data_IF_662886709734
#
_entry.id   IF_662886709734
#
_cell.length_a   1.000
_cell.length_b   1.000
_cell.length_c   1.000
_cell.angle_alpha   90.00
_cell.angle_beta   90.00
_cell.angle_gamma   90.00
#
_symmetry.space_group_name_H-M   'P 1'
#
loop_
_entity.id
_entity.type
_entity.pdbx_description
1 polymer ?
2 water ?
#
# COMPACT_ATOMS: atom_id res chain seq x y z
N UNK A 1 -24.75 1.43 -2.78
CA UNK A 1 -23.99 1.06 -4.01
C UNK A 1 -22.69 1.84 -4.09
N UNK A 2 -21.65 1.18 -4.59
CA UNK A 2 -20.34 1.79 -4.75
C UNK A 2 -20.24 2.30 -6.20
N UNK A 3 -20.38 3.61 -6.43
CA UNK A 3 -20.33 4.18 -7.79
C UNK A 3 -19.09 3.83 -8.62
N UNK A 4 -19.31 3.71 -9.93
CA UNK A 4 -18.24 3.38 -10.92
C UNK A 4 -17.69 4.70 -11.50
N UNK A 5 -18.32 5.81 -11.14
CA UNK A 5 -17.86 7.09 -11.64
C UNK A 5 -18.29 7.29 -13.06
N UNK A 6 -19.17 6.40 -13.54
CA UNK A 6 -19.70 6.44 -14.89
C UNK A 6 -21.22 6.39 -14.84
N UNK A 7 -21.85 7.39 -15.45
CA UNK A 7 -23.30 7.54 -15.48
C UNK A 7 -24.01 6.30 -16.09
N UNK A 8 -23.47 5.75 -17.16
CA UNK A 8 -24.09 4.61 -17.78
C UNK A 8 -23.96 3.34 -16.96
N UNK A 9 -22.75 3.06 -16.49
CA UNK A 9 -22.49 1.88 -15.69
C UNK A 9 -23.31 1.90 -14.38
N UNK A 10 -23.50 3.08 -13.82
CA UNK A 10 -24.27 3.24 -12.59
C UNK A 10 -25.74 3.05 -12.86
N UNK A 11 -26.21 3.54 -14.02
CA UNK A 11 -27.61 3.39 -14.44
C UNK A 11 -27.88 1.90 -14.62
N UNK A 12 -27.03 1.23 -15.39
CA UNK A 12 -27.15 -0.20 -15.61
C UNK A 12 -27.20 -0.98 -14.27
N UNK A 13 -26.32 -0.62 -13.34
CA UNK A 13 -26.21 -1.30 -12.05
C UNK A 13 -27.12 -0.83 -10.92
N UNK A 14 -28.00 0.12 -11.15
CA UNK A 14 -28.84 0.59 -10.07
C UNK A 14 -28.09 1.51 -9.12
N UNK A 15 -26.91 1.98 -9.50
CA UNK A 15 -26.16 2.91 -8.68
C UNK A 15 -24.68 2.65 -8.51
N UNK A 16 -24.25 1.43 -8.76
CA UNK A 16 -22.85 1.10 -8.61
C UNK A 16 -22.81 -0.33 -8.14
N UNK A 17 -21.65 -0.79 -7.73
CA UNK A 17 -21.53 -2.14 -7.26
C UNK A 17 -22.28 -2.31 -5.94
N UNK A 18 -22.90 -3.48 -5.77
CA UNK A 18 -23.71 -3.82 -4.61
C UNK A 18 -22.92 -4.34 -3.42
N UNK A 19 -23.19 -3.79 -2.22
CA UNK A 19 -22.50 -4.23 -1.03
C UNK A 19 -23.02 -5.58 -0.57
N UNK A 20 -22.12 -6.39 -0.01
CA UNK A 20 -22.53 -7.68 0.50
C UNK A 20 -22.76 -8.75 -0.54
N UNK A 21 -22.31 -8.51 -1.76
CA UNK A 21 -22.46 -9.53 -2.83
C UNK A 21 -21.21 -9.56 -3.69
N UNK A 22 -21.03 -10.66 -4.40
CA UNK A 22 -19.89 -10.81 -5.29
C UNK A 22 -20.38 -10.48 -6.70
N UNK A 23 -19.77 -9.46 -7.29
CA UNK A 23 -20.08 -9.09 -8.65
C UNK A 23 -18.90 -9.56 -9.48
N UNK A 24 -19.15 -10.42 -10.45
CA UNK A 24 -18.07 -10.86 -11.34
C UNK A 24 -18.03 -9.85 -12.48
N UNK A 25 -16.84 -9.44 -12.87
CA UNK A 25 -16.69 -8.52 -14.00
C UNK A 25 -15.69 -9.27 -14.83
N UNK A 26 -16.11 -9.74 -16.00
CA UNK A 26 -15.20 -10.49 -16.83
C UNK A 26 -15.13 -9.97 -18.28
N UNK A 27 -14.03 -10.29 -18.95
CA UNK A 27 -13.82 -9.85 -20.32
C UNK A 27 -12.36 -10.02 -20.66
N UNK A 28 -11.95 -9.72 -21.90
CA UNK A 28 -10.55 -9.85 -22.34
C UNK A 28 -9.66 -8.72 -21.79
N UNK A 29 -8.36 -8.79 -22.04
CA UNK A 29 -7.47 -7.74 -21.55
C UNK A 29 -7.83 -6.45 -22.25
N UNK A 30 -7.65 -5.33 -21.56
CA UNK A 30 -7.99 -4.03 -22.10
C UNK A 30 -9.50 -3.87 -22.33
N UNK A 31 -10.29 -4.82 -21.80
CA UNK A 31 -11.75 -4.76 -21.92
C UNK A 31 -12.21 -3.65 -21.00
N UNK A 32 -11.36 -3.33 -20.02
CA UNK A 32 -11.67 -2.27 -19.07
C UNK A 32 -12.07 -2.76 -17.69
N UNK A 33 -11.95 -4.07 -17.43
CA UNK A 33 -12.33 -4.61 -16.13
C UNK A 33 -11.45 -4.11 -14.97
N UNK A 34 -10.13 -4.11 -15.18
CA UNK A 34 -9.19 -3.59 -14.20
C UNK A 34 -9.35 -2.06 -14.00
N UNK A 35 -9.52 -1.34 -15.10
CA UNK A 35 -9.70 0.10 -14.98
C UNK A 35 -10.97 0.38 -14.21
N UNK A 36 -12.01 -0.44 -14.42
CA UNK A 36 -13.28 -0.25 -13.72
C UNK A 36 -13.02 -0.46 -12.22
N UNK A 37 -12.29 -1.52 -11.90
CA UNK A 37 -11.94 -1.83 -10.52
C UNK A 37 -11.19 -0.65 -9.88
N UNK A 38 -10.17 -0.17 -10.58
CA UNK A 38 -9.34 0.95 -10.14
C UNK A 38 -10.16 2.20 -9.87
N UNK A 39 -11.06 2.51 -10.80
CA UNK A 39 -11.91 3.68 -10.69
C UNK A 39 -12.92 3.60 -9.58
N UNK A 40 -13.54 2.43 -9.41
CA UNK A 40 -14.51 2.27 -8.33
C UNK A 40 -13.77 2.44 -7.00
N UNK A 41 -12.62 1.77 -6.86
CA UNK A 41 -11.82 1.88 -5.65
C UNK A 41 -11.38 3.32 -5.40
N UNK A 42 -10.83 3.94 -6.44
CA UNK A 42 -10.37 5.31 -6.35
C UNK A 42 -11.45 6.30 -5.84
N UNK A 43 -12.65 6.23 -6.39
CA UNK A 43 -13.72 7.13 -6.00
C UNK A 43 -14.44 6.78 -4.69
N UNK A 44 -14.24 5.56 -4.17
CA UNK A 44 -14.88 5.18 -2.91
C UNK A 44 -14.33 6.04 -1.75
N UNK A 45 -13.04 6.38 -1.81
CA UNK A 45 -12.44 7.20 -0.79
C UNK A 45 -11.91 6.50 0.44
N UNK A 46 -12.02 5.17 0.48
CA UNK A 46 -11.55 4.40 1.60
C UNK A 46 -10.62 3.33 1.10
N UNK A 47 -10.15 2.48 2.00
CA UNK A 47 -9.22 1.43 1.60
C UNK A 47 -9.84 0.41 0.66
N UNK A 48 -8.98 -0.18 -0.16
CA UNK A 48 -9.38 -1.16 -1.12
C UNK A 48 -8.39 -2.29 -0.97
N UNK A 49 -8.88 -3.50 -0.68
CA UNK A 49 -8.02 -4.67 -0.57
C UNK A 49 -7.97 -5.15 -2.01
N UNK A 50 -6.78 -5.23 -2.59
CA UNK A 50 -6.66 -5.62 -3.96
C UNK A 50 -5.74 -6.83 -4.08
N UNK A 51 -6.33 -7.98 -4.35
CA UNK A 51 -5.58 -9.22 -4.50
C UNK A 51 -5.25 -9.32 -5.98
N UNK A 52 -4.01 -8.99 -6.30
CA UNK A 52 -3.56 -8.98 -7.68
C UNK A 52 -2.69 -10.15 -8.02
N UNK A 53 -3.31 -11.21 -8.49
CA UNK A 53 -2.59 -12.41 -8.86
C UNK A 53 -2.11 -12.32 -10.30
N UNK A 54 -2.79 -11.50 -11.08
CA UNK A 54 -2.50 -11.32 -12.51
C UNK A 54 -1.58 -10.13 -12.87
N UNK A 55 -1.15 -9.37 -11.88
CA UNK A 55 -0.30 -8.24 -12.19
C UNK A 55 -1.04 -7.25 -13.09
N UNK A 56 -2.35 -7.16 -12.92
CA UNK A 56 -3.15 -6.23 -13.70
C UNK A 56 -3.24 -4.84 -13.08
N UNK A 57 -2.74 -4.69 -11.86
CA UNK A 57 -2.79 -3.40 -11.15
C UNK A 57 -1.61 -2.51 -11.51
N UNK A 58 -1.90 -1.27 -11.85
CA UNK A 58 -0.84 -0.32 -12.23
C UNK A 58 -0.92 0.95 -11.42
N UNK A 59 0.11 1.21 -10.57
CA UNK A 59 0.23 2.38 -9.71
C UNK A 59 0.17 3.65 -10.54
N UNK A 60 0.92 3.67 -11.63
CA UNK A 60 0.98 4.81 -12.56
C UNK A 60 -0.38 5.14 -13.15
N UNK A 61 -1.09 4.09 -13.57
CA UNK A 61 -2.42 4.22 -14.15
C UNK A 61 -3.39 4.82 -13.12
N UNK A 62 -3.30 4.35 -11.87
CA UNK A 62 -4.15 4.88 -10.80
C UNK A 62 -3.77 6.34 -10.51
N UNK A 63 -2.47 6.63 -10.51
CA UNK A 63 -1.95 7.99 -10.31
C UNK A 63 -2.51 8.89 -11.42
N UNK A 64 -2.41 8.42 -12.67
CA UNK A 64 -2.93 9.16 -13.81
C UNK A 64 -4.39 9.42 -13.59
N UNK A 65 -5.13 8.36 -13.30
CA UNK A 65 -6.56 8.47 -13.05
C UNK A 65 -6.86 9.44 -11.90
N UNK A 66 -6.11 9.33 -10.81
CA UNK A 66 -6.32 10.21 -9.64
C UNK A 66 -6.09 11.69 -10.01
N UNK A 67 -4.94 11.97 -10.64
CA UNK A 67 -4.58 13.33 -11.03
C UNK A 67 -5.58 13.94 -11.98
N UNK A 68 -5.85 13.23 -13.09
CA UNK A 68 -6.77 13.73 -14.11
C UNK A 68 -8.16 14.05 -13.60
N UNK A 69 -8.44 13.68 -12.36
CA UNK A 69 -9.73 13.97 -11.76
C UNK A 69 -9.49 14.86 -10.52
N UNK A 70 -8.31 15.48 -10.51
CA UNK A 70 -7.86 16.36 -9.44
C UNK A 70 -7.93 15.77 -8.03
N UNK A 71 -7.49 14.52 -7.87
CA UNK A 71 -7.57 13.79 -6.59
C UNK A 71 -6.41 13.55 -5.61
N UNK A 72 -5.20 14.02 -5.88
CA UNK A 72 -4.05 13.77 -4.98
C UNK A 72 -3.77 12.29 -5.08
N UNK A 73 -2.85 11.94 -5.97
CA UNK A 73 -2.39 10.59 -6.30
C UNK A 73 -1.69 9.82 -5.21
N UNK A 74 -1.07 10.52 -4.26
CA UNK A 74 -0.35 9.85 -3.18
C UNK A 74 -1.32 9.21 -2.19
N UNK A 75 -2.35 9.95 -1.82
CA UNK A 75 -3.34 9.41 -0.90
C UNK A 75 -4.13 8.29 -1.59
N UNK A 76 -4.51 8.55 -2.84
CA UNK A 76 -5.27 7.59 -3.64
C UNK A 76 -4.50 6.29 -3.71
N UNK A 77 -3.25 6.37 -4.15
CA UNK A 77 -2.42 5.20 -4.27
C UNK A 77 -2.23 4.52 -2.93
N UNK A 78 -2.17 5.31 -1.86
CA UNK A 78 -1.99 4.75 -0.52
C UNK A 78 -3.19 3.94 -0.07
N UNK A 79 -4.39 4.26 -0.58
CA UNK A 79 -5.57 3.53 -0.16
C UNK A 79 -5.65 2.13 -0.72
N UNK A 80 -4.79 1.81 -1.68
CA UNK A 80 -4.79 0.50 -2.28
C UNK A 80 -3.88 -0.45 -1.56
N UNK A 81 -4.50 -1.33 -0.78
CA UNK A 81 -3.77 -2.33 -0.01
C UNK A 81 -3.59 -3.54 -0.94
N UNK A 82 -2.37 -3.72 -1.46
CA UNK A 82 -2.09 -4.78 -2.41
C UNK A 82 -1.61 -6.08 -1.86
N UNK A 83 -1.94 -7.14 -2.59
CA UNK A 83 -1.55 -8.51 -2.25
C UNK A 83 -1.14 -9.14 -3.56
N UNK A 84 0.03 -9.73 -3.60
CA UNK A 84 0.53 -10.30 -4.83
C UNK A 84 0.78 -11.80 -4.76
N UNK A 85 -0.26 -12.60 -4.50
CA UNK A 85 -0.12 -14.06 -4.41
C UNK A 85 0.46 -14.64 -5.70
N UNK A 86 0.24 -13.88 -6.77
CA UNK A 86 0.69 -14.15 -8.14
C UNK A 86 0.87 -15.60 -8.63
N UNK A 87 1.71 -16.40 -7.97
CA UNK A 87 1.89 -17.78 -8.41
C UNK A 87 0.75 -18.68 -7.92
N UNK A 88 -0.46 -18.14 -7.91
CA UNK A 88 -1.68 -18.85 -7.53
C UNK A 88 -1.66 -19.87 -6.37
N UNK A 89 -0.70 -19.75 -5.47
CA UNK A 89 -0.61 -20.65 -4.31
C UNK A 89 -1.05 -19.98 -3.00
N UNK A 90 -0.41 -18.87 -2.64
CA UNK A 90 -0.82 -18.17 -1.43
C UNK A 90 -2.12 -17.41 -1.67
N UNK A 91 -2.73 -17.62 -2.83
CA UNK A 91 -3.99 -16.99 -3.22
C UNK A 91 -5.06 -17.28 -2.13
N UNK A 92 -5.39 -18.55 -1.96
CA UNK A 92 -6.36 -18.95 -0.94
C UNK A 92 -5.90 -18.47 0.45
N UNK A 93 -4.58 -18.43 0.66
CA UNK A 93 -4.01 -17.97 1.93
C UNK A 93 -4.24 -16.48 2.12
N UNK A 94 -4.12 -15.74 1.02
CA UNK A 94 -4.31 -14.30 0.99
C UNK A 94 -5.78 -14.00 1.24
N UNK A 95 -6.65 -14.74 0.56
CA UNK A 95 -8.08 -14.55 0.72
C UNK A 95 -8.45 -14.89 2.16
N UNK A 96 -7.82 -15.93 2.68
CA UNK A 96 -8.05 -16.32 4.06
C UNK A 96 -7.60 -15.19 4.96
N UNK A 97 -6.40 -14.65 4.69
CA UNK A 97 -5.86 -13.56 5.50
C UNK A 97 -6.81 -12.37 5.50
N UNK A 98 -7.41 -12.10 4.34
CA UNK A 98 -8.32 -11.00 4.15
C UNK A 98 -9.42 -10.94 5.19
N UNK A 99 -9.73 -12.09 5.77
CA UNK A 99 -10.77 -12.18 6.79
C UNK A 99 -10.48 -11.21 7.92
N UNK A 100 -9.23 -11.13 8.35
CA UNK A 100 -8.87 -10.23 9.44
C UNK A 100 -8.23 -8.89 9.01
N UNK A 101 -7.70 -8.84 7.80
CA UNK A 101 -7.10 -7.61 7.27
C UNK A 101 -8.20 -6.59 6.98
N UNK A 102 -9.29 -7.06 6.38
CA UNK A 102 -10.40 -6.20 6.03
C UNK A 102 -11.17 -5.76 7.25
N UNK A 103 -11.26 -4.45 7.47
CA UNK A 103 -11.99 -3.91 8.61
C UNK A 103 -12.94 -2.84 8.09
N UNK A 104 -13.55 -2.10 9.00
CA UNK A 104 -14.46 -1.04 8.64
C UNK A 104 -13.85 0.15 7.86
N UNK A 105 -12.53 0.12 7.68
CA UNK A 105 -11.83 1.18 6.96
C UNK A 105 -11.85 0.95 5.45
N UNK A 106 -12.18 -0.29 5.07
CA UNK A 106 -12.27 -0.69 3.66
C UNK A 106 -13.63 -0.40 3.02
N UNK A 107 -13.59 0.03 1.76
CA UNK A 107 -14.82 0.29 1.00
C UNK A 107 -15.03 -0.76 -0.07
N UNK A 108 -13.98 -1.50 -0.40
CA UNK A 108 -14.04 -2.46 -1.48
C UNK A 108 -12.92 -3.49 -1.44
N UNK A 109 -13.20 -4.67 -2.00
CA UNK A 109 -12.23 -5.75 -2.13
C UNK A 109 -12.25 -6.07 -3.62
N UNK A 110 -11.09 -6.33 -4.20
CA UNK A 110 -10.98 -6.67 -5.62
C UNK A 110 -10.06 -7.85 -5.69
N UNK A 111 -10.47 -8.90 -6.39
CA UNK A 111 -9.61 -10.06 -6.56
C UNK A 111 -9.38 -10.12 -8.06
N UNK A 112 -8.13 -10.36 -8.45
CA UNK A 112 -7.79 -10.38 -9.87
C UNK A 112 -6.70 -11.40 -10.09
N UNK A 113 -7.08 -12.61 -10.47
CA UNK A 113 -8.45 -13.01 -10.71
C UNK A 113 -8.63 -14.41 -10.15
N UNK A 114 -7.93 -15.35 -10.78
CA UNK A 114 -7.85 -16.80 -10.48
C UNK A 114 -8.46 -17.76 -11.52
N UNK A 115 -7.71 -18.02 -12.59
CA UNK A 115 -8.18 -18.95 -13.61
C UNK A 115 -7.16 -19.41 -14.67
N UNK A 116 -5.89 -19.50 -14.27
CA UNK A 116 -4.82 -19.96 -15.16
C UNK A 116 -3.61 -20.46 -14.36
N UNK A 117 -3.36 -21.77 -14.40
CA UNK A 117 -2.24 -22.37 -13.67
C UNK A 117 -1.39 -23.28 -14.55
N UNK A 118 -0.22 -23.65 -14.04
CA UNK A 118 0.74 -24.51 -14.74
C UNK A 118 0.20 -25.85 -15.26
N UNK A 119 -0.39 -26.65 -14.39
CA UNK A 119 -0.91 -27.97 -14.74
C UNK A 119 -2.14 -28.04 -15.66
N UNK A 120 -2.28 -27.06 -16.54
CA UNK A 120 -3.37 -26.94 -17.51
C UNK A 120 -4.68 -27.73 -17.33
N UNK A 121 -4.62 -29.05 -17.44
CA UNK A 121 -5.82 -29.91 -17.31
C UNK A 121 -6.65 -29.70 -16.06
N UNK A 122 -6.01 -29.20 -15.00
CA UNK A 122 -6.63 -28.93 -13.70
C UNK A 122 -8.13 -28.59 -13.75
N UNK A 123 -8.43 -27.47 -14.40
CA UNK A 123 -9.79 -26.94 -14.56
C UNK A 123 -10.98 -27.85 -14.20
N UNK A 124 -10.99 -29.07 -14.71
CA UNK A 124 -12.09 -30.00 -14.40
C UNK A 124 -11.76 -30.89 -13.21
N UNK A 125 -12.74 -31.04 -12.33
CA UNK A 125 -12.64 -31.86 -11.12
C UNK A 125 -11.68 -31.30 -10.06
N UNK A 126 -11.66 -31.95 -8.90
CA UNK A 126 -10.79 -31.53 -7.81
C UNK A 126 -10.85 -30.07 -7.40
N UNK A 127 -9.84 -29.32 -7.79
CA UNK A 127 -9.68 -27.88 -7.50
C UNK A 127 -10.95 -27.03 -7.39
N UNK A 128 -11.98 -27.38 -8.14
CA UNK A 128 -13.24 -26.64 -8.14
C UNK A 128 -13.79 -26.31 -6.73
N UNK A 129 -13.51 -27.17 -5.76
CA UNK A 129 -13.96 -26.93 -4.39
C UNK A 129 -13.09 -25.86 -3.70
N UNK A 130 -11.84 -25.77 -4.11
CA UNK A 130 -10.91 -24.78 -3.56
C UNK A 130 -11.36 -23.40 -4.01
N UNK A 131 -11.91 -23.32 -5.22
CA UNK A 131 -12.43 -22.08 -5.76
C UNK A 131 -13.63 -21.70 -4.89
N UNK A 132 -14.49 -22.69 -4.63
CA UNK A 132 -15.67 -22.49 -3.80
C UNK A 132 -15.29 -22.04 -2.39
N UNK A 133 -14.13 -22.51 -1.92
CA UNK A 133 -13.60 -22.14 -0.61
C UNK A 133 -13.40 -20.62 -0.61
N UNK A 134 -12.65 -20.16 -1.61
CA UNK A 134 -12.33 -18.76 -1.80
C UNK A 134 -13.57 -17.88 -1.98
N UNK A 135 -14.44 -18.27 -2.90
CA UNK A 135 -15.64 -17.51 -3.16
C UNK A 135 -16.46 -17.38 -1.88
N UNK A 136 -16.58 -18.47 -1.14
CA UNK A 136 -17.32 -18.43 0.10
C UNK A 136 -16.67 -17.49 1.12
N UNK A 137 -15.34 -17.53 1.21
CA UNK A 137 -14.65 -16.63 2.13
C UNK A 137 -14.92 -15.17 1.69
N UNK A 138 -14.89 -14.93 0.38
CA UNK A 138 -15.14 -13.58 -0.13
C UNK A 138 -16.57 -13.13 0.16
N UNK A 139 -17.54 -14.03 0.00
CA UNK A 139 -18.94 -13.67 0.29
C UNK A 139 -19.07 -13.37 1.79
N UNK A 140 -18.39 -14.16 2.60
CA UNK A 140 -18.35 -13.99 4.06
C UNK A 140 -17.79 -12.59 4.37
N UNK A 141 -16.65 -12.26 3.76
CA UNK A 141 -16.04 -10.94 3.96
C UNK A 141 -17.01 -9.84 3.54
N UNK A 142 -17.63 -10.00 2.36
CA UNK A 142 -18.57 -9.01 1.84
C UNK A 142 -19.75 -8.81 2.78
N UNK A 143 -20.23 -9.89 3.36
CA UNK A 143 -21.37 -9.80 4.27
C UNK A 143 -21.03 -9.25 5.64
N UNK A 144 -19.88 -9.61 6.18
CA UNK A 144 -19.52 -9.10 7.49
C UNK A 144 -19.32 -7.58 7.47
N UNK A 145 -18.79 -7.06 6.37
CA UNK A 145 -18.52 -5.63 6.26
C UNK A 145 -19.47 -4.86 5.38
N UNK A 146 -20.40 -5.57 4.77
CA UNK A 146 -21.36 -4.94 3.87
C UNK A 146 -20.66 -4.06 2.85
N UNK A 147 -19.77 -4.64 2.08
CA UNK A 147 -19.06 -3.90 1.04
C UNK A 147 -19.03 -4.83 -0.16
N UNK A 148 -18.76 -4.27 -1.35
CA UNK A 148 -18.72 -5.10 -2.55
C UNK A 148 -17.40 -5.85 -2.69
N UNK A 149 -17.48 -7.01 -3.32
CA UNK A 149 -16.31 -7.79 -3.64
C UNK A 149 -16.39 -7.99 -5.17
N UNK A 150 -15.48 -7.37 -5.90
CA UNK A 150 -15.42 -7.49 -7.35
C UNK A 150 -14.47 -8.62 -7.65
N UNK A 151 -14.94 -9.55 -8.46
CA UNK A 151 -14.17 -10.70 -8.86
C UNK A 151 -13.92 -10.55 -10.38
N UNK A 152 -12.68 -10.29 -10.73
CA UNK A 152 -12.32 -10.09 -12.12
C UNK A 152 -11.81 -11.39 -12.71
N UNK A 153 -12.27 -11.72 -13.92
CA UNK A 153 -11.83 -12.94 -14.59
C UNK A 153 -11.77 -12.65 -16.09
N UNK A 154 -11.14 -13.54 -16.85
CA UNK A 154 -11.10 -13.40 -18.30
C UNK A 154 -12.34 -14.09 -18.90
N UNK A 155 -12.76 -13.60 -20.06
CA UNK A 155 -13.94 -14.13 -20.76
C UNK A 155 -13.75 -15.52 -21.42
N UNK A 156 -14.86 -16.10 -21.89
CA UNK A 156 -14.91 -17.39 -22.64
C UNK A 156 -14.29 -18.69 -22.08
N UNK A 157 -15.04 -19.41 -21.26
CA UNK A 157 -14.54 -20.68 -20.70
C UNK A 157 -15.53 -21.45 -19.82
N UNK A 158 -15.96 -20.82 -18.72
CA UNK A 158 -16.84 -21.44 -17.76
C UNK A 158 -18.36 -21.40 -17.92
N UNK A 159 -18.87 -22.00 -19.00
CA UNK A 159 -20.31 -22.09 -19.27
C UNK A 159 -20.48 -23.25 -20.23
N UNK A 160 -19.76 -24.32 -19.91
CA UNK A 160 -19.68 -25.57 -20.67
C UNK A 160 -20.97 -26.35 -20.96
N UNK A 161 -22.11 -25.68 -20.87
CA UNK A 161 -23.39 -26.34 -21.17
C UNK A 161 -23.23 -26.86 -22.59
N UNK A 162 -22.70 -25.97 -23.44
CA UNK A 162 -22.41 -26.22 -24.84
C UNK A 162 -22.08 -24.85 -25.39
N UNK A 163 -23.11 -24.00 -25.48
CA UNK A 163 -22.89 -22.63 -25.92
C UNK A 163 -22.31 -21.96 -24.68
N UNK A 164 -20.99 -21.96 -24.58
CA UNK A 164 -20.32 -21.32 -23.45
C UNK A 164 -20.67 -19.84 -23.60
N UNK A 165 -21.86 -19.49 -23.13
CA UNK A 165 -22.37 -18.14 -23.22
C UNK A 165 -22.55 -17.41 -21.89
N UNK A 166 -21.48 -16.80 -21.37
CA UNK A 166 -20.11 -16.75 -21.87
C UNK A 166 -19.16 -17.26 -20.78
N UNK A 167 -19.53 -16.97 -19.54
CA UNK A 167 -18.79 -17.36 -18.34
C UNK A 167 -19.75 -17.30 -17.14
N UNK A 168 -20.07 -18.46 -16.60
CA UNK A 168 -20.96 -18.62 -15.44
C UNK A 168 -20.93 -20.11 -15.05
N UNK A 169 -19.90 -20.50 -14.30
CA UNK A 169 -19.71 -21.89 -13.86
C UNK A 169 -20.58 -22.43 -12.72
N UNK A 170 -21.84 -22.73 -13.03
CA UNK A 170 -22.81 -23.29 -12.09
C UNK A 170 -22.90 -22.58 -10.73
N UNK A 171 -22.73 -23.33 -9.64
CA UNK A 171 -22.79 -22.79 -8.29
C UNK A 171 -21.76 -21.70 -8.13
N UNK A 172 -20.57 -21.95 -8.69
CA UNK A 172 -19.49 -20.98 -8.65
C UNK A 172 -20.01 -19.74 -9.36
N UNK A 173 -20.78 -19.97 -10.42
CA UNK A 173 -21.36 -18.87 -11.16
C UNK A 173 -22.31 -18.16 -10.23
N UNK A 174 -23.29 -18.88 -9.69
CA UNK A 174 -24.28 -18.30 -8.78
C UNK A 174 -23.66 -17.80 -7.47
N UNK A 175 -22.36 -18.03 -7.33
CA UNK A 175 -21.62 -17.55 -6.17
C UNK A 175 -21.61 -16.03 -6.30
N UNK A 176 -21.64 -15.57 -7.55
CA UNK A 176 -21.65 -14.16 -7.88
C UNK A 176 -23.06 -13.80 -8.28
N UNK A 177 -23.72 -13.00 -7.43
CA UNK A 177 -25.08 -12.59 -7.67
C UNK A 177 -25.22 -11.65 -8.86
N UNK A 178 -24.21 -10.81 -9.05
CA UNK A 178 -24.20 -9.87 -10.15
C UNK A 178 -23.05 -10.23 -11.08
N UNK A 179 -23.30 -10.13 -12.38
CA UNK A 179 -22.30 -10.47 -13.38
C UNK A 179 -22.35 -9.47 -14.51
N UNK A 180 -21.19 -8.87 -14.80
CA UNK A 180 -21.05 -7.91 -15.87
C UNK A 180 -20.04 -8.43 -16.88
N UNK A 181 -20.41 -8.41 -18.16
CA UNK A 181 -19.50 -8.86 -19.21
C UNK A 181 -19.05 -7.57 -19.92
N UNK A 182 -17.75 -7.43 -20.15
CA UNK A 182 -17.29 -6.23 -20.83
C UNK A 182 -16.78 -6.64 -22.20
N UNK A 183 -17.27 -5.98 -23.23
CA UNK A 183 -16.82 -6.30 -24.58
C UNK A 183 -16.22 -5.07 -25.23
N UNK A 184 -15.33 -5.31 -26.20
CA UNK A 184 -14.68 -4.22 -26.93
C UNK A 184 -15.42 -3.86 -28.21
N UNK A 185 -15.69 -2.58 -28.44
CA UNK A 185 -16.30 -2.15 -29.69
C UNK A 185 -15.10 -1.85 -30.62
N UNK A 186 -15.24 -2.01 -31.96
CA UNK A 186 -14.10 -1.75 -32.86
C UNK A 186 -13.71 -0.30 -33.17
N UNK A 187 -13.49 0.48 -32.11
CA UNK A 187 -13.05 1.86 -32.20
C UNK A 187 -12.15 1.90 -30.98
N UNK A 188 -11.00 2.59 -31.07
CA UNK A 188 -10.07 2.67 -29.94
C UNK A 188 -10.70 3.13 -28.62
N UNK A 189 -10.55 2.32 -27.58
CA UNK A 189 -11.11 2.62 -26.27
C UNK A 189 -12.61 2.42 -26.05
N UNK A 190 -13.34 2.09 -27.12
CA UNK A 190 -14.80 1.89 -27.06
C UNK A 190 -15.17 0.52 -26.48
N UNK A 191 -16.10 0.53 -25.54
CA UNK A 191 -16.50 -0.69 -24.85
C UNK A 191 -17.98 -0.69 -24.52
N UNK A 192 -18.49 -1.86 -24.16
CA UNK A 192 -19.88 -1.98 -23.73
C UNK A 192 -19.92 -3.04 -22.63
N UNK A 193 -20.68 -2.77 -21.58
CA UNK A 193 -20.83 -3.75 -20.50
C UNK A 193 -22.24 -4.35 -20.61
N UNK A 194 -22.37 -5.65 -20.41
CA UNK A 194 -23.67 -6.28 -20.45
C UNK A 194 -23.92 -6.88 -19.08
N UNK A 195 -25.04 -6.50 -18.48
CA UNK A 195 -25.47 -7.01 -17.17
C UNK A 195 -26.14 -8.36 -17.41
N UNK A 196 -25.35 -9.42 -17.33
CA UNK A 196 -25.84 -10.75 -17.57
C UNK A 196 -26.60 -11.34 -16.41
N UNK A 197 -26.32 -10.84 -15.22
CA UNK A 197 -26.97 -11.36 -14.07
C UNK A 197 -26.98 -10.31 -13.00
N UNK A 198 -28.14 -10.13 -12.40
CA UNK A 198 -28.25 -9.17 -11.34
C UNK A 198 -29.43 -9.56 -10.52
N UNK A 199 -29.45 -9.07 -9.30
CA UNK A 199 -30.49 -9.39 -8.37
C UNK A 199 -31.82 -8.67 -8.57
N UNK A 200 -31.77 -7.43 -9.05
CA UNK A 200 -33.01 -6.70 -9.23
C UNK A 200 -33.06 -5.88 -10.51
N UNK A 201 -31.91 -5.50 -11.05
CA UNK A 201 -31.86 -4.71 -12.27
C UNK A 201 -32.15 -5.61 -13.46
N UNK A 202 -32.88 -5.11 -14.47
CA UNK A 202 -33.18 -5.94 -15.65
C UNK A 202 -31.88 -6.46 -16.27
N UNK A 203 -31.88 -7.75 -16.59
CA UNK A 203 -30.74 -8.42 -17.16
C UNK A 203 -30.72 -8.29 -18.67
N UNK A 204 -29.53 -8.39 -19.25
CA UNK A 204 -29.37 -8.26 -20.68
C UNK A 204 -29.13 -6.81 -21.09
N UNK A 205 -29.41 -5.85 -20.21
CA UNK A 205 -29.19 -4.44 -20.51
C UNK A 205 -27.67 -4.11 -20.65
N UNK A 206 -27.37 -2.99 -21.31
CA UNK A 206 -26.00 -2.57 -21.61
C UNK A 206 -25.71 -1.13 -21.27
N UNK A 207 -24.42 -0.82 -21.22
CA UNK A 207 -23.92 0.53 -20.94
C UNK A 207 -22.66 0.68 -21.75
N UNK A 208 -22.62 1.73 -22.56
CA UNK A 208 -21.44 2.02 -23.39
C UNK A 208 -20.48 2.92 -22.58
N UNK A 209 -19.18 2.71 -22.75
CA UNK A 209 -18.23 3.56 -22.06
C UNK A 209 -16.95 3.57 -22.87
N UNK A 210 -16.00 4.43 -22.50
CA UNK A 210 -14.71 4.47 -23.20
C UNK A 210 -13.55 4.55 -22.20
N UNK A 211 -12.46 3.88 -22.54
CA UNK A 211 -11.28 3.88 -21.73
C UNK A 211 -10.46 5.07 -22.18
N UNK A 212 -10.26 6.02 -21.28
CA UNK A 212 -9.50 7.23 -21.56
C UNK A 212 -8.37 7.40 -20.54
N UNK A 213 -7.69 8.53 -20.61
CA UNK A 213 -6.60 8.82 -19.69
C UNK A 213 -7.16 8.97 -18.27
N UNK A 214 -8.44 9.36 -18.17
CA UNK A 214 -9.07 9.55 -16.87
C UNK A 214 -9.62 8.26 -16.26
N UNK A 215 -9.43 7.14 -16.96
CA UNK A 215 -9.94 5.87 -16.46
C UNK A 215 -11.02 5.35 -17.40
N UNK A 216 -12.26 5.51 -17.01
CA UNK A 216 -13.39 5.07 -17.81
C UNK A 216 -14.40 6.18 -17.82
N UNK A 217 -14.87 6.51 -19.01
CA UNK A 217 -15.82 7.61 -19.13
C UNK A 217 -17.05 7.25 -19.95
N UNK A 218 -18.08 8.05 -19.80
CA UNK A 218 -19.28 7.87 -20.58
C UNK A 218 -18.88 8.31 -21.99
N UNK A 219 -19.51 7.70 -22.98
CA UNK A 219 -19.19 8.02 -24.36
C UNK A 219 -19.72 9.41 -24.67
N UNK A 220 -19.28 9.93 -25.81
CA UNK A 220 -19.73 11.21 -26.29
C UNK A 220 -20.91 10.96 -27.23
N UNK B 1 23.05 -5.80 10.58
CA UNK B 1 22.90 -4.36 10.18
C UNK B 1 22.02 -4.37 8.96
N UNK B 2 21.17 -3.37 8.85
CA UNK B 2 20.28 -3.27 7.70
C UNK B 2 20.83 -2.24 6.74
N UNK B 3 21.23 -2.70 5.56
CA UNK B 3 21.77 -1.82 4.58
C UNK B 3 20.87 -0.67 4.13
N UNK B 4 21.56 0.42 3.89
CA UNK B 4 21.04 1.68 3.42
C UNK B 4 20.99 1.68 1.87
N UNK B 5 21.71 0.74 1.27
CA UNK B 5 21.79 0.64 -0.17
C UNK B 5 22.81 1.62 -0.71
N UNK B 6 23.46 2.35 0.20
CA UNK B 6 24.46 3.36 -0.16
C UNK B 6 25.81 3.05 0.55
N UNK B 7 26.90 3.04 -0.22
CA UNK B 7 28.22 2.78 0.33
C UNK B 7 28.61 3.70 1.51
N UNK B 8 28.50 5.01 1.29
CA UNK B 8 28.86 6.00 2.29
C UNK B 8 28.08 5.90 3.60
N UNK B 9 26.75 5.82 3.52
CA UNK B 9 25.93 5.74 4.74
C UNK B 9 26.19 4.44 5.50
N UNK B 10 26.41 3.35 4.78
CA UNK B 10 26.69 2.07 5.41
C UNK B 10 28.05 2.09 6.11
N UNK B 11 29.07 2.66 5.47
CA UNK B 11 30.39 2.74 6.09
C UNK B 11 30.29 3.52 7.38
N UNK B 12 29.61 4.65 7.31
CA UNK B 12 29.42 5.52 8.46
C UNK B 12 28.73 4.80 9.64
N UNK B 13 27.70 4.03 9.32
CA UNK B 13 26.89 3.31 10.30
C UNK B 13 27.40 1.93 10.66
N UNK B 14 28.57 1.56 10.15
CA UNK B 14 29.12 0.26 10.44
C UNK B 14 28.43 -0.89 9.70
N UNK B 15 27.67 -0.56 8.66
CA UNK B 15 27.03 -1.61 7.88
C UNK B 15 25.59 -1.36 7.55
N UNK B 16 24.98 -0.40 8.24
CA UNK B 16 23.58 -0.11 8.00
C UNK B 16 22.93 0.19 9.32
N UNK B 17 21.59 0.22 9.37
CA UNK B 17 20.90 0.50 10.61
C UNK B 17 21.01 -0.71 11.54
N UNK B 18 21.29 -0.47 12.82
CA UNK B 18 21.45 -1.57 13.79
C UNK B 18 20.16 -2.15 14.37
N UNK B 19 20.07 -3.50 14.45
CA UNK B 19 18.86 -4.09 15.01
C UNK B 19 18.86 -3.94 16.53
N UNK B 20 17.66 -3.89 17.11
CA UNK B 20 17.56 -3.76 18.55
C UNK B 20 17.81 -2.34 19.00
N UNK B 21 17.95 -1.41 18.05
CA UNK B 21 18.19 0.00 18.39
C UNK B 21 17.29 0.96 17.63
N UNK B 22 17.02 2.09 18.25
CA UNK B 22 16.21 3.13 17.67
C UNK B 22 17.17 4.11 17.04
N UNK B 23 17.24 4.15 15.71
CA UNK B 23 18.12 5.09 15.04
C UNK B 23 17.32 6.32 14.65
N UNK B 24 17.66 7.45 15.28
CA UNK B 24 16.98 8.68 14.93
C UNK B 24 17.67 9.27 13.71
N UNK B 25 16.87 9.70 12.75
CA UNK B 25 17.37 10.31 11.53
C UNK B 25 16.58 11.62 11.45
N UNK B 26 17.26 12.75 11.61
CA UNK B 26 16.55 14.01 11.57
C UNK B 26 17.15 15.03 10.62
N UNK B 27 16.33 16.02 10.26
CA UNK B 27 16.76 17.04 9.33
C UNK B 27 15.52 17.73 8.78
N UNK B 28 15.68 18.77 7.95
CA UNK B 28 14.58 19.55 7.35
C UNK B 28 13.89 18.79 6.22
N UNK B 29 12.85 19.40 5.66
CA UNK B 29 12.12 18.76 4.59
C UNK B 29 13.03 18.54 3.41
N UNK B 30 12.92 17.37 2.80
CA UNK B 30 13.73 17.00 1.63
C UNK B 30 15.19 16.79 1.96
N UNK B 31 15.49 16.62 3.24
CA UNK B 31 16.87 16.36 3.63
C UNK B 31 17.26 14.95 3.23
N UNK B 32 16.30 14.11 2.88
CA UNK B 32 16.62 12.74 2.50
C UNK B 32 16.24 11.66 3.50
N UNK B 33 15.65 12.05 4.63
CA UNK B 33 15.29 11.12 5.70
C UNK B 33 14.19 10.10 5.40
N UNK B 34 13.08 10.55 4.82
CA UNK B 34 11.99 9.64 4.45
C UNK B 34 12.45 8.74 3.28
N UNK B 35 13.28 9.29 2.39
CA UNK B 35 13.77 8.52 1.24
C UNK B 35 14.73 7.44 1.66
N UNK B 36 15.54 7.74 2.67
CA UNK B 36 16.49 6.77 3.23
C UNK B 36 15.69 5.62 3.86
N UNK B 37 14.70 5.98 4.66
CA UNK B 37 13.84 5.02 5.32
C UNK B 37 13.21 4.14 4.22
N UNK B 38 12.59 4.79 3.23
CA UNK B 38 11.93 4.12 2.12
C UNK B 38 12.84 3.15 1.41
N UNK B 39 14.05 3.60 1.11
CA UNK B 39 15.03 2.77 0.43
C UNK B 39 15.54 1.63 1.30
N UNK B 40 15.69 1.89 2.58
CA UNK B 40 16.16 0.85 3.49
C UNK B 40 15.12 -0.30 3.55
N UNK B 41 13.85 0.08 3.67
CA UNK B 41 12.75 -0.88 3.69
C UNK B 41 12.56 -1.62 2.36
N UNK B 42 12.76 -0.91 1.25
CA UNK B 42 12.63 -1.52 -0.07
C UNK B 42 13.65 -2.62 -0.28
N UNK B 43 14.91 -2.29 -0.04
CA UNK B 43 15.98 -3.24 -0.25
C UNK B 43 15.96 -4.42 0.70
N UNK B 44 15.25 -4.29 1.81
CA UNK B 44 15.19 -5.39 2.77
C UNK B 44 14.45 -6.59 2.18
N UNK B 45 13.51 -6.33 1.27
CA UNK B 45 12.77 -7.44 0.68
C UNK B 45 11.78 -8.09 1.63
N UNK B 46 11.51 -7.46 2.78
CA UNK B 46 10.58 -8.00 3.77
C UNK B 46 9.56 -6.94 4.11
N UNK B 47 8.73 -7.16 5.13
CA UNK B 47 7.71 -6.17 5.47
C UNK B 47 8.24 -5.01 6.26
N UNK B 48 7.50 -3.90 6.25
CA UNK B 48 7.92 -2.70 6.96
C UNK B 48 6.70 -2.11 7.58
N UNK B 49 6.75 -1.86 8.89
CA UNK B 49 5.65 -1.21 9.62
C UNK B 49 6.01 0.28 9.58
N UNK B 50 5.16 1.08 8.96
CA UNK B 50 5.42 2.51 8.79
C UNK B 50 4.36 3.38 9.43
N UNK B 51 4.68 3.97 10.58
CA UNK B 51 3.74 4.84 11.28
C UNK B 51 3.96 6.24 10.70
N UNK B 52 3.01 6.72 9.90
CA UNK B 52 3.12 8.01 9.28
C UNK B 52 2.17 9.00 9.88
N UNK B 53 2.69 9.81 10.81
CA UNK B 53 1.90 10.83 11.48
C UNK B 53 1.91 12.10 10.68
N UNK B 54 3.05 12.39 10.05
CA UNK B 54 3.19 13.58 9.21
C UNK B 54 3.34 12.94 7.84
N UNK B 55 2.37 13.16 6.95
CA UNK B 55 2.38 12.57 5.60
C UNK B 55 3.65 12.50 4.78
N UNK B 56 4.65 11.79 5.28
CA UNK B 56 5.90 11.71 4.57
C UNK B 56 6.02 10.49 3.69
N UNK B 57 5.16 9.48 3.92
CA UNK B 57 5.22 8.26 3.12
C UNK B 57 4.74 8.53 1.72
N UNK B 58 5.64 8.32 0.77
CA UNK B 58 5.34 8.54 -0.62
C UNK B 58 5.35 7.22 -1.38
N UNK B 59 4.15 6.68 -1.69
CA UNK B 59 4.00 5.41 -2.44
C UNK B 59 4.47 5.59 -3.88
N UNK B 60 4.34 6.81 -4.41
CA UNK B 60 4.82 7.10 -5.75
C UNK B 60 6.34 6.99 -5.78
N UNK B 61 7.00 7.53 -4.75
CA UNK B 61 8.46 7.45 -4.63
C UNK B 61 8.91 6.00 -4.58
N UNK B 62 8.26 5.23 -3.73
CA UNK B 62 8.57 3.79 -3.59
C UNK B 62 8.41 3.07 -4.94
N UNK B 63 7.32 3.36 -5.65
CA UNK B 63 7.06 2.76 -6.97
C UNK B 63 8.25 3.06 -7.89
N UNK B 64 8.59 4.35 -7.99
CA UNK B 64 9.73 4.83 -8.78
C UNK B 64 11.06 4.18 -8.40
N UNK B 65 11.39 4.23 -7.11
CA UNK B 65 12.61 3.61 -6.62
C UNK B 65 12.64 2.12 -6.99
N UNK B 66 11.52 1.42 -6.77
CA UNK B 66 11.41 -0.01 -7.12
C UNK B 66 11.69 -0.21 -8.61
N UNK B 67 10.95 0.53 -9.43
CA UNK B 67 11.13 0.43 -10.88
C UNK B 67 12.54 0.70 -11.37
N UNK B 68 13.13 1.81 -10.93
CA UNK B 68 14.48 2.16 -11.36
C UNK B 68 15.47 1.06 -10.98
N UNK B 69 15.19 0.34 -9.91
CA UNK B 69 16.07 -0.72 -9.48
C UNK B 69 15.66 -2.08 -10.04
N UNK B 70 14.70 -2.07 -10.97
CA UNK B 70 14.24 -3.30 -11.58
C UNK B 70 13.41 -4.19 -10.64
N UNK B 71 12.87 -3.61 -9.58
CA UNK B 71 12.07 -4.40 -8.65
C UNK B 71 10.59 -4.12 -8.91
N UNK B 72 9.75 -5.09 -8.55
CA UNK B 72 8.32 -4.93 -8.74
C UNK B 72 7.77 -3.98 -7.70
N UNK B 73 7.17 -2.87 -8.15
CA UNK B 73 6.60 -1.86 -7.27
C UNK B 73 5.31 -2.27 -6.53
N UNK B 74 4.56 -3.24 -7.08
CA UNK B 74 3.32 -3.74 -6.43
C UNK B 74 3.76 -4.51 -5.20
N UNK B 75 4.75 -5.37 -5.41
CA UNK B 75 5.36 -6.16 -4.35
C UNK B 75 5.88 -5.15 -3.32
N UNK B 76 6.70 -4.20 -3.78
CA UNK B 76 7.26 -3.16 -2.91
C UNK B 76 6.17 -2.48 -2.09
N UNK B 77 5.09 -2.07 -2.77
CA UNK B 77 4.00 -1.41 -2.08
C UNK B 77 3.30 -2.34 -1.09
N UNK B 78 3.18 -3.63 -1.43
CA UNK B 78 2.51 -4.57 -0.53
C UNK B 78 3.30 -4.83 0.74
N UNK B 79 4.63 -4.74 0.65
CA UNK B 79 5.49 -4.96 1.82
C UNK B 79 5.46 -3.79 2.81
N UNK B 80 5.03 -2.63 2.35
CA UNK B 80 4.96 -1.46 3.24
C UNK B 80 3.61 -1.33 3.93
N UNK B 81 3.58 -1.66 5.22
CA UNK B 81 2.37 -1.63 6.02
C UNK B 81 2.20 -0.30 6.77
N UNK B 82 1.41 0.57 6.17
CA UNK B 82 1.16 1.90 6.70
C UNK B 82 0.14 2.00 7.78
N UNK B 83 0.32 3.01 8.62
CA UNK B 83 -0.57 3.33 9.69
C UNK B 83 -0.57 4.83 9.67
N UNK B 84 -1.75 5.43 9.69
CA UNK B 84 -1.80 6.87 9.62
C UNK B 84 -2.50 7.50 10.80
N UNK B 85 -1.83 7.51 11.95
CA UNK B 85 -2.35 8.08 13.20
C UNK B 85 -2.58 9.57 13.06
N UNK B 86 -3.83 9.96 12.86
CA UNK B 86 -4.18 11.36 12.72
C UNK B 86 -3.76 12.11 13.98
N UNK B 87 -4.55 11.98 15.04
CA UNK B 87 -4.24 12.65 16.29
C UNK B 87 -3.11 11.90 17.02
N UNK B 88 -2.90 12.22 18.30
CA UNK B 88 -1.86 11.57 19.08
C UNK B 88 -2.34 10.31 19.82
N UNK B 89 -3.65 10.23 20.06
CA UNK B 89 -4.25 9.09 20.76
C UNK B 89 -4.18 7.82 19.92
N UNK B 90 -4.58 7.91 18.64
CA UNK B 90 -4.56 6.76 17.74
C UNK B 90 -3.10 6.38 17.42
N UNK B 91 -2.18 7.33 17.64
CA UNK B 91 -0.73 7.12 17.40
C UNK B 91 -0.15 6.20 18.48
N UNK B 92 -0.38 6.54 19.74
CA UNK B 92 0.09 5.74 20.86
C UNK B 92 -0.56 4.38 20.66
N UNK B 93 -1.85 4.41 20.38
CA UNK B 93 -2.64 3.22 20.14
C UNK B 93 -1.97 2.34 19.07
N UNK B 94 -1.63 2.94 17.94
CA UNK B 94 -0.99 2.23 16.85
C UNK B 94 0.35 1.65 17.30
N UNK B 95 1.14 2.44 18.01
CA UNK B 95 2.43 1.95 18.48
C UNK B 95 2.17 0.69 19.29
N UNK B 96 1.14 0.75 20.14
CA UNK B 96 0.76 -0.38 20.95
C UNK B 96 0.40 -1.55 20.06
N UNK B 97 -0.30 -1.24 18.97
CA UNK B 97 -0.74 -2.22 17.98
C UNK B 97 0.45 -2.94 17.37
N UNK B 98 1.47 -2.15 17.07
CA UNK B 98 2.70 -2.63 16.47
C UNK B 98 3.21 -3.90 17.16
N UNK B 99 3.02 -3.96 18.48
CA UNK B 99 3.45 -5.11 19.27
C UNK B 99 3.00 -6.44 18.66
N UNK B 100 1.71 -6.54 18.34
CA UNK B 100 1.23 -7.78 17.76
C UNK B 100 1.35 -7.89 16.26
N UNK B 101 1.36 -6.76 15.56
CA UNK B 101 1.48 -6.74 14.11
C UNK B 101 2.85 -7.22 13.66
N UNK B 102 3.89 -6.60 14.21
CA UNK B 102 5.26 -6.94 13.87
C UNK B 102 5.57 -8.40 14.25
N UNK B 103 6.00 -9.15 13.25
CA UNK B 103 6.35 -10.55 13.44
C UNK B 103 7.67 -10.83 12.75
N UNK B 104 7.97 -12.11 12.55
CA UNK B 104 9.20 -12.55 11.92
C UNK B 104 9.41 -12.10 10.48
N UNK B 105 8.35 -11.86 9.73
CA UNK B 105 8.62 -11.44 8.37
C UNK B 105 8.75 -9.92 8.13
N UNK B 106 8.82 -9.16 9.22
CA UNK B 106 9.02 -7.73 9.15
C UNK B 106 10.53 -7.46 9.25
N UNK B 107 11.06 -6.58 8.42
CA UNK B 107 12.49 -6.27 8.48
C UNK B 107 12.76 -4.88 9.06
N UNK B 108 11.71 -4.08 9.25
CA UNK B 108 11.91 -2.71 9.72
C UNK B 108 10.65 -1.97 10.19
N UNK B 109 10.85 -1.04 11.11
CA UNK B 109 9.77 -0.20 11.60
C UNK B 109 10.27 1.21 11.38
N UNK B 110 9.37 2.12 11.04
CA UNK B 110 9.72 3.50 10.80
C UNK B 110 8.62 4.31 11.41
N UNK B 111 8.98 5.34 12.18
CA UNK B 111 7.98 6.19 12.80
C UNK B 111 8.24 7.60 12.28
N UNK B 112 7.18 8.28 11.84
CA UNK B 112 7.28 9.61 11.28
C UNK B 112 6.09 10.54 11.63
N UNK B 113 6.08 11.41 12.66
CA UNK B 113 7.12 11.71 13.68
C UNK B 113 7.54 13.15 13.99
N UNK B 114 6.68 14.17 13.91
CA UNK B 114 7.16 15.52 14.23
C UNK B 114 6.11 16.65 14.35
N UNK B 115 6.56 17.90 14.14
CA UNK B 115 5.74 19.10 14.22
C UNK B 115 4.97 19.35 15.51
N UNK B 116 5.22 20.51 16.09
CA UNK B 116 4.56 20.93 17.33
C UNK B 116 3.06 21.07 17.07
N UNK B 117 2.32 20.00 17.38
CA UNK B 117 0.87 19.94 17.18
C UNK B 117 0.11 21.25 17.36
N UNK B 118 0.48 22.05 18.36
CA UNK B 118 -0.19 23.30 18.60
C UNK B 118 0.55 24.50 18.04
N UNK B 119 -0.19 25.59 17.82
CA UNK B 119 0.30 26.87 17.29
C UNK B 119 1.79 26.88 16.96
N UNK B 120 2.60 26.68 17.99
CA UNK B 120 4.06 26.63 17.88
C UNK B 120 4.59 25.93 19.13
N UNK B 121 3.90 24.87 19.55
CA UNK B 121 4.27 24.11 20.74
C UNK B 121 3.53 22.77 20.81
N UNK B 122 4.04 21.84 21.64
CA UNK B 122 3.41 20.52 21.80
C UNK B 122 3.99 19.67 22.93
N UNK B 123 5.29 19.80 23.14
CA UNK B 123 6.01 19.02 24.14
C UNK B 123 5.48 19.17 25.57
N UNK B 124 4.50 18.34 25.91
CA UNK B 124 3.91 18.34 27.24
C UNK B 124 4.64 17.29 28.07
N UNK B 125 4.79 17.53 29.37
CA UNK B 125 5.46 16.56 30.25
C UNK B 125 4.77 15.20 30.08
N UNK B 126 3.44 15.24 29.95
CA UNK B 126 2.68 14.03 29.74
C UNK B 126 3.17 13.40 28.45
N UNK B 127 3.15 14.19 27.38
CA UNK B 127 3.60 13.70 26.07
C UNK B 127 5.06 13.26 26.03
N UNK B 128 5.93 13.90 26.80
CA UNK B 128 7.34 13.50 26.78
C UNK B 128 7.48 12.18 27.53
N UNK B 129 6.73 12.02 28.61
CA UNK B 129 6.75 10.78 29.37
C UNK B 129 6.08 9.75 28.45
N UNK B 130 5.20 10.25 27.57
CA UNK B 130 4.48 9.44 26.59
C UNK B 130 5.44 9.08 25.47
N UNK B 131 6.34 10.00 25.15
CA UNK B 131 7.33 9.78 24.10
C UNK B 131 8.25 8.69 24.63
N UNK B 132 8.47 8.71 25.94
CA UNK B 132 9.31 7.72 26.60
C UNK B 132 8.65 6.35 26.45
N UNK B 133 7.38 6.28 26.82
CA UNK B 133 6.58 5.06 26.74
C UNK B 133 6.50 4.53 25.30
N UNK B 134 6.33 5.43 24.34
CA UNK B 134 6.26 5.05 22.93
C UNK B 134 7.61 4.60 22.42
N UNK B 135 8.65 5.33 22.78
CA UNK B 135 10.02 4.97 22.36
C UNK B 135 10.43 3.68 23.05
N UNK B 136 9.90 3.43 24.25
CA UNK B 136 10.20 2.21 24.98
C UNK B 136 9.50 1.02 24.33
N UNK B 137 8.27 1.24 23.86
CA UNK B 137 7.53 0.16 23.19
C UNK B 137 8.23 -0.16 21.87
N UNK B 138 8.66 0.89 21.18
CA UNK B 138 9.39 0.72 19.91
C UNK B 138 10.66 -0.07 20.13
N UNK B 139 11.33 0.26 21.23
CA UNK B 139 12.57 -0.39 21.61
C UNK B 139 12.30 -1.88 21.93
N UNK B 140 11.20 -2.15 22.62
CA UNK B 140 10.88 -3.54 22.95
C UNK B 140 10.74 -4.32 21.64
N UNK B 141 9.98 -3.78 20.68
CA UNK B 141 9.75 -4.43 19.37
C UNK B 141 11.04 -4.71 18.63
N UNK B 142 11.93 -3.71 18.64
CA UNK B 142 13.23 -3.78 17.97
C UNK B 142 14.07 -4.91 18.56
N UNK B 143 14.13 -4.94 19.88
CA UNK B 143 14.86 -5.95 20.62
C UNK B 143 14.18 -7.31 20.45
N UNK B 144 12.86 -7.32 20.66
CA UNK B 144 12.07 -8.52 20.54
C UNK B 144 12.19 -9.14 19.17
N UNK B 145 12.23 -8.31 18.13
CA UNK B 145 12.32 -8.85 16.78
C UNK B 145 13.64 -8.76 16.12
N UNK B 146 14.64 -8.20 16.79
CA UNK B 146 15.96 -8.04 16.18
C UNK B 146 15.90 -7.23 14.85
N UNK B 147 15.20 -6.11 14.87
CA UNK B 147 15.11 -5.27 13.68
C UNK B 147 15.28 -3.80 14.06
N UNK B 148 15.75 -2.98 13.11
CA UNK B 148 15.93 -1.55 13.37
C UNK B 148 14.57 -0.87 13.41
N UNK B 149 14.51 0.24 14.14
CA UNK B 149 13.34 1.08 14.17
C UNK B 149 13.97 2.43 13.80
N UNK B 150 13.47 3.07 12.75
CA UNK B 150 14.02 4.36 12.34
C UNK B 150 13.06 5.43 12.84
N UNK B 151 13.59 6.37 13.61
CA UNK B 151 12.79 7.43 14.18
C UNK B 151 13.11 8.74 13.44
N UNK B 152 12.19 9.15 12.59
CA UNK B 152 12.35 10.35 11.79
C UNK B 152 11.91 11.58 12.53
N UNK B 153 12.66 12.67 12.44
CA UNK B 153 12.27 13.90 13.13
C UNK B 153 12.78 15.06 12.32
N UNK B 154 12.22 16.24 12.52
CA UNK B 154 12.66 17.41 11.79
C UNK B 154 13.96 18.00 12.33
N UNK B 155 13.85 19.01 13.19
CA UNK B 155 15.02 19.68 13.76
C UNK B 155 14.65 20.53 14.98
N UNK B 156 15.37 21.64 15.15
CA UNK B 156 15.26 22.58 16.27
C UNK B 156 13.96 22.93 16.98
N UNK B 157 13.85 22.40 18.20
CA UNK B 157 12.72 22.61 19.10
C UNK B 157 12.70 21.57 20.23
N UNK B 158 13.89 21.30 20.78
CA UNK B 158 14.03 20.34 21.87
C UNK B 158 15.19 20.71 22.80
N UNK B 159 15.59 19.78 23.68
CA UNK B 159 16.68 19.96 24.67
C UNK B 159 16.57 21.26 25.48
N UNK B 160 16.84 22.38 24.84
CA UNK B 160 16.74 23.72 25.46
C UNK B 160 17.69 23.97 26.64
N UNK B 161 18.55 23.00 26.95
CA UNK B 161 19.50 23.15 28.05
C UNK B 161 20.76 23.86 27.54
N UNK B 162 20.55 24.78 26.60
CA UNK B 162 21.61 25.58 25.97
C UNK B 162 22.33 24.85 24.84
N UNK B 163 22.42 23.52 24.95
CA UNK B 163 23.09 22.71 23.93
C UNK B 163 22.15 22.00 22.96
N UNK B 164 22.13 22.47 21.73
CA UNK B 164 21.31 21.87 20.67
C UNK B 164 22.28 20.88 20.03
N UNK B 165 22.04 19.59 20.26
CA UNK B 165 22.94 18.56 19.72
C UNK B 165 23.08 18.28 18.22
N UNK B 166 22.14 18.73 17.37
CA UNK B 166 20.89 19.49 17.51
C UNK B 166 19.77 18.77 18.25
N UNK B 167 19.25 17.70 17.67
CA UNK B 167 18.14 16.94 18.27
C UNK B 167 18.60 15.64 18.91
N UNK B 168 18.90 15.69 20.20
CA UNK B 168 19.37 14.53 20.98
C UNK B 168 19.82 14.96 22.39
N UNK B 169 19.22 14.38 23.42
CA UNK B 169 19.54 14.67 24.82
C UNK B 169 18.40 14.10 25.68
N UNK B 170 17.49 14.99 26.10
CA UNK B 170 16.34 14.64 26.94
C UNK B 170 15.36 13.71 26.21
N UNK B 171 14.62 12.93 26.99
CA UNK B 171 13.59 12.01 26.49
C UNK B 171 13.88 11.35 25.14
N UNK B 172 13.34 11.95 24.08
CA UNK B 172 13.51 11.47 22.72
C UNK B 172 14.96 11.12 22.41
N UNK B 173 15.87 12.01 22.80
CA UNK B 173 17.29 11.78 22.56
C UNK B 173 17.85 10.54 23.21
N UNK B 174 17.68 10.42 24.53
CA UNK B 174 18.20 9.28 25.28
C UNK B 174 17.96 7.90 24.67
N UNK B 175 16.70 7.62 24.32
CA UNK B 175 16.34 6.34 23.73
C UNK B 175 17.09 6.08 22.43
N UNK B 176 17.34 7.14 21.67
CA UNK B 176 18.02 7.05 20.39
C UNK B 176 19.51 6.93 20.57
N UNK B 177 19.98 5.69 20.67
CA UNK B 177 21.39 5.40 20.85
C UNK B 177 22.23 5.76 19.60
N UNK B 178 21.60 5.73 18.42
CA UNK B 178 22.28 6.09 17.17
C UNK B 178 21.52 7.27 16.59
N UNK B 179 22.24 8.32 16.22
CA UNK B 179 21.63 9.54 15.73
C UNK B 179 22.33 10.04 14.49
N UNK B 180 21.54 10.23 13.44
CA UNK B 180 22.03 10.68 12.17
C UNK B 180 21.39 12.02 11.83
N UNK B 181 22.23 13.00 11.54
CA UNK B 181 21.73 14.32 11.16
C UNK B 181 21.94 14.44 9.63
N UNK B 182 20.94 14.97 8.93
CA UNK B 182 21.04 15.11 7.47
C UNK B 182 21.08 16.58 7.12
N UNK B 183 22.07 17.00 6.34
CA UNK B 183 22.18 18.39 5.94
C UNK B 183 22.16 18.52 4.42
N UNK B 184 21.70 19.67 3.96
CA UNK B 184 21.63 19.96 2.53
C UNK B 184 22.89 20.67 2.05
N UNK B 185 23.41 20.25 0.92
CA UNK B 185 24.56 20.92 0.35
C UNK B 185 23.93 21.79 -0.76
N UNK B 186 24.55 22.93 -1.14
CA UNK B 186 23.95 23.79 -2.17
C UNK B 186 23.95 23.34 -3.65
N UNK B 187 23.64 22.07 -3.88
CA UNK B 187 23.54 21.50 -5.22
C UNK B 187 22.26 20.64 -5.19
N UNK B 188 21.43 20.70 -6.25
CA UNK B 188 20.18 19.90 -6.27
C UNK B 188 20.31 18.46 -5.80
N UNK B 189 19.67 18.17 -4.67
CA UNK B 189 19.67 16.83 -4.09
C UNK B 189 20.95 16.34 -3.46
N UNK B 190 21.95 17.22 -3.31
CA UNK B 190 23.24 16.86 -2.72
C UNK B 190 23.08 16.99 -1.21
N UNK B 191 23.44 15.93 -0.49
CA UNK B 191 23.27 15.89 0.96
C UNK B 191 24.47 15.30 1.69
N UNK B 192 24.51 15.51 3.01
CA UNK B 192 25.58 14.91 3.84
C UNK B 192 24.95 14.53 5.18
N UNK B 193 25.25 13.33 5.64
CA UNK B 193 24.72 12.85 6.90
C UNK B 193 25.88 12.92 7.88
N UNK B 194 25.58 13.32 9.11
CA UNK B 194 26.59 13.40 10.18
C UNK B 194 26.22 12.40 11.28
N UNK B 195 27.13 11.49 11.60
CA UNK B 195 26.88 10.54 12.67
C UNK B 195 27.10 11.27 14.00
N UNK B 196 26.03 11.80 14.57
CA UNK B 196 26.15 12.51 15.84
C UNK B 196 26.26 11.65 17.07
N UNK B 197 25.64 10.47 17.05
CA UNK B 197 25.69 9.55 18.19
C UNK B 197 25.64 8.13 17.68
N UNK B 198 26.48 7.27 18.25
CA UNK B 198 26.52 5.88 17.87
C UNK B 198 27.11 5.07 19.02
N UNK B 199 26.67 3.84 19.16
CA UNK B 199 27.17 3.01 20.24
C UNK B 199 28.67 2.71 20.12
N UNK B 200 29.17 2.52 18.91
CA UNK B 200 30.59 2.22 18.74
C UNK B 200 31.37 2.98 17.68
N UNK B 201 30.74 3.34 16.57
CA UNK B 201 31.41 4.08 15.47
C UNK B 201 31.79 5.52 15.86
N UNK B 202 32.88 6.05 15.29
CA UNK B 202 33.30 7.42 15.60
C UNK B 202 32.24 8.45 15.24
N UNK B 203 31.92 9.32 16.19
CA UNK B 203 30.93 10.35 15.97
C UNK B 203 31.58 11.58 15.32
N UNK B 204 30.79 12.40 14.65
CA UNK B 204 31.33 13.58 13.97
C UNK B 204 31.72 13.30 12.53
N UNK B 205 31.79 12.02 12.18
CA UNK B 205 32.12 11.60 10.83
C UNK B 205 30.90 11.84 9.92
N UNK B 206 31.15 11.93 8.62
CA UNK B 206 30.09 12.24 7.64
C UNK B 206 30.04 11.30 6.47
N UNK B 207 28.90 11.33 5.78
CA UNK B 207 28.67 10.50 4.60
C UNK B 207 27.90 11.36 3.58
N UNK B 208 28.46 11.52 2.38
CA UNK B 208 27.81 12.31 1.34
C UNK B 208 26.94 11.40 0.48
N UNK B 209 25.82 11.94 0.00
CA UNK B 209 24.92 11.17 -0.85
C UNK B 209 24.07 12.17 -1.62
N UNK B 210 23.33 11.66 -2.61
CA UNK B 210 22.44 12.50 -3.42
C UNK B 210 21.06 11.84 -3.58
N UNK B 211 20.02 12.67 -3.55
CA UNK B 211 18.65 12.20 -3.70
C UNK B 211 18.38 12.15 -5.20
N UNK B 212 18.24 10.95 -5.74
CA UNK B 212 17.99 10.77 -7.16
C UNK B 212 16.66 10.04 -7.38
N UNK B 213 16.36 9.71 -8.64
CA UNK B 213 15.15 8.98 -9.00
C UNK B 213 15.19 7.60 -8.34
N UNK B 214 16.39 7.02 -8.26
CA UNK B 214 16.62 5.72 -7.64
C UNK B 214 16.50 5.75 -6.14
N UNK B 215 16.37 6.96 -5.57
CA UNK B 215 16.26 7.08 -4.12
C UNK B 215 17.45 7.82 -3.54
N UNK B 216 18.36 7.11 -2.87
CA UNK B 216 19.55 7.72 -2.26
C UNK B 216 20.75 7.03 -2.88
N UNK B 217 21.68 7.83 -3.44
CA UNK B 217 22.87 7.28 -4.10
C UNK B 217 24.14 7.95 -3.64
N UNK B 218 25.23 7.24 -3.84
CA UNK B 218 26.53 7.77 -3.52
C UNK B 218 26.88 8.87 -4.53
N UNK B 219 27.55 9.89 -4.03
CA UNK B 219 28.07 10.98 -4.84
C UNK B 219 29.51 10.59 -4.51
N UNK B 220 29.75 10.60 -3.20
CA UNK B 220 30.98 10.15 -2.57
C UNK B 220 30.48 9.33 -1.36
#
# INVERSE_FOLDING_TARGET
>A
MLSTGTKSLDSLLGGGFAPGVLTQVYGPYASGKTTLALQTGLLSGKKVAYVDTEGGFSPERLVQMAETRGLNPEEALSRFILFTPSDFKEQRRVIGSLKKTVDSNFALVVVDSITAHYRAEENRSGLIAELSRQLQVLLWIARKHNIPVIVINQVHFDSRTEMTKPVAEQTLGYRCKDILRLDKLPKPGLRVAVLERHRFRPEGLMAYFRITERGIEDVE
>B
MLSTGTKSLDSLLGGGFAPGVLTQVYGPYASGKTTLALQTGLLSGKKVAYVDTEGGFSPERLVQMAETRGLNPEEALSRFILFTPSDFKEQRRVIGSLKKTVDSNFALVVVDSITAHYRAEENRSGLIAELSRQLQVLLWIARKHNIPVIVINQVHFDSRTEMTKPVAEQTLGYRCKDILRLDKLPKPGLRVAVLERHRFRPEGLMAYFRITERGIEDVE
#
